data_IF_662488628137
#
_entry.id   IF_662488628137
#
_cell.length_a   1.000
_cell.length_b   1.000
_cell.length_c   1.000
_cell.angle_alpha   90.00
_cell.angle_beta   90.00
_cell.angle_gamma   90.00
#
_symmetry.space_group_name_H-M   'P 1'
#
loop_
_entity.id
_entity.type
_entity.pdbx_description
1 polymer ?
#
# COMPACT_ATOMS: atom_id res chain seq x y z
N UNK A 1 -36.73 -1.53 14.70
CA UNK A 1 -37.47 -1.88 13.76
C UNK A 1 -37.35 -2.45 12.51
N UNK A 2 -37.44 -3.86 12.55
CA UNK A 2 -37.04 -5.27 11.44
C UNK A 2 -37.29 -4.61 10.01
N UNK A 3 -36.58 -3.63 9.34
CA UNK A 3 -37.87 -3.19 7.76
C UNK A 3 -35.93 -3.79 7.11
N UNK A 4 -36.25 -3.69 5.52
CA UNK A 4 -35.42 -4.43 4.98
C UNK A 4 -35.07 -3.06 3.24
N UNK A 5 -34.37 -2.61 3.39
CA UNK A 5 -33.93 -1.41 2.39
C UNK A 5 -33.85 -1.94 0.94
N UNK A 6 -35.04 -1.90 -0.14
CA UNK A 6 -35.10 -2.72 -1.23
C UNK A 6 -33.63 -1.60 -2.16
N UNK A 7 -32.78 -2.64 -2.55
CA UNK A 7 -31.33 -2.08 -3.45
C UNK A 7 -31.61 -0.97 -4.51
N UNK A 8 -32.89 -1.62 -5.48
CA UNK A 8 -33.49 -1.35 -6.68
C UNK A 8 -34.00 0.09 -6.70
N UNK A 9 -35.01 0.64 -5.63
CA UNK A 9 -35.42 1.66 -5.36
C UNK A 9 -35.69 2.85 -4.15
N UNK A 10 -34.32 2.12 -2.96
CA UNK A 10 -34.86 3.15 -1.63
C UNK A 10 -35.83 2.33 -1.06
N UNK A 11 -36.97 2.01 -1.32
CA UNK A 11 -38.03 1.63 -0.34
C UNK A 11 -38.20 0.69 0.87
N UNK A 12 -38.45 1.01 1.95
CA UNK A 12 -38.47 0.48 2.98
C UNK A 12 -39.62 -0.39 2.83
N UNK A 13 -39.12 -2.36 3.25
CA UNK A 13 -40.26 -3.11 3.48
C UNK A 13 -39.57 -4.21 4.86
N UNK A 14 -41.00 -4.28 5.08
CA UNK A 14 -40.88 -5.56 6.08
C UNK A 14 -40.18 -6.32 6.30
N UNK A 15 -39.53 -7.08 7.04
CA UNK A 15 -38.31 -8.12 6.67
C UNK A 15 -38.75 -9.70 6.13
N UNK A 16 -40.56 -9.70 6.48
CA UNK A 16 -40.91 -11.14 5.68
C UNK A 16 -41.18 -11.34 4.40
N UNK A 17 -41.21 -10.18 3.77
CA UNK A 17 -41.88 -10.02 2.18
C UNK A 17 -40.56 -10.87 1.42
N UNK A 18 -40.72 -11.35 0.70
CA UNK A 18 -39.73 -11.69 -0.60
C UNK A 18 -39.84 -10.57 -1.90
N UNK A 19 -40.71 -9.54 -2.17
CA UNK A 19 -40.96 -8.74 -2.91
C UNK A 19 -41.11 -7.40 -2.80
N UNK A 20 -40.41 -6.59 -3.40
CA UNK A 20 -40.42 -4.88 -2.66
C UNK A 20 -42.16 -4.45 -2.94
N UNK A 21 -42.74 -3.48 -2.27
CA UNK A 21 -43.82 -3.24 -2.30
C UNK A 21 -44.03 -2.10 -3.37
N UNK A 22 -42.75 -0.99 -3.87
CA UNK A 22 -42.85 -0.17 -4.99
C UNK A 22 -42.69 -0.67 -6.12
N UNK A 23 -41.36 -0.88 -5.90
CA UNK A 23 -40.81 -1.32 -7.46
C UNK A 23 -41.24 -2.86 -8.14
N UNK A 24 -41.53 -3.64 -6.76
CA UNK A 24 -41.49 -5.25 -7.47
C UNK A 24 -40.27 -6.12 -7.14
N UNK A 25 -39.43 -5.42 -7.00
CA UNK A 25 -38.15 -6.38 -7.21
C UNK A 25 -38.42 -7.21 -6.69
N UNK A 26 -37.05 -8.83 -6.46
CA UNK A 26 -37.05 -9.71 -5.45
C UNK A 26 -36.01 -9.22 -4.37
N UNK A 27 -36.62 -9.36 -2.95
CA UNK A 27 -35.64 -9.35 -1.93
C UNK A 27 -34.79 -10.21 -1.56
N UNK A 28 -35.52 -11.68 -2.29
CA UNK A 28 -33.94 -13.17 -1.71
C UNK A 28 -33.18 -13.13 -1.54
N UNK A 29 -32.08 -12.40 -2.17
CA UNK A 29 -30.96 -11.59 -2.15
C UNK A 29 -30.55 -10.96 -0.71
N UNK A 30 -31.23 -9.96 -0.58
CA UNK A 30 -30.99 -8.87 0.65
C UNK A 30 -31.80 -9.65 1.57
N UNK A 31 -32.35 -10.93 2.10
CA UNK A 31 -33.08 -11.68 3.25
C UNK A 31 -31.38 -12.45 3.19
N UNK A 32 -31.13 -13.33 2.09
CA UNK A 32 -30.43 -14.34 2.12
C UNK A 32 -28.68 -13.73 2.65
N UNK A 33 -28.25 -12.24 2.64
CA UNK A 33 -27.07 -11.69 3.32
C UNK A 33 -27.41 -11.41 4.69
N UNK A 34 -28.66 -10.72 4.99
CA UNK A 34 -29.07 -10.47 6.83
C UNK A 34 -29.04 -12.06 7.32
N UNK A 35 -29.50 -13.36 6.61
CA UNK A 35 -29.75 -14.38 7.40
C UNK A 35 -28.19 -15.03 7.21
N UNK A 36 -27.21 -14.79 6.66
CA UNK A 36 -25.74 -15.23 6.38
C UNK A 36 -25.40 -14.45 7.73
N UNK A 37 -25.55 -13.34 7.76
CA UNK A 37 -24.76 -11.87 8.61
C UNK A 37 -25.62 -12.64 10.24
N UNK A 38 -27.00 -12.79 10.16
CA UNK A 38 -27.45 -13.55 11.44
C UNK A 38 -26.87 -14.71 11.88
N UNK A 39 -25.96 -15.67 10.78
CA UNK A 39 -25.65 -16.79 11.45
C UNK A 39 -23.78 -16.69 11.76
N UNK A 40 -23.50 -15.88 11.44
CA UNK A 40 -22.23 -14.81 11.83
C UNK A 40 -22.43 -14.39 13.35
N UNK A 41 -23.15 -13.78 13.46
CA UNK A 41 -23.47 -13.03 14.61
C UNK A 41 -23.52 -14.28 15.82
N UNK A 42 -24.94 -15.00 15.21
CA UNK A 42 -24.97 -16.41 16.26
C UNK A 42 -23.86 -17.01 16.78
N UNK A 43 -22.94 -17.32 15.78
CA UNK A 43 -21.67 -17.69 16.05
C UNK A 43 -20.64 -17.18 16.80
N UNK A 44 -20.19 -16.16 16.68
CA UNK A 44 -20.03 -15.09 17.50
C UNK A 44 -20.39 -14.99 19.17
N UNK A 45 -21.66 -15.04 19.20
CA UNK A 45 -22.15 -15.31 20.64
C UNK A 45 -22.09 -16.42 21.20
N UNK A 46 -21.65 -17.70 20.06
CA UNK A 46 -21.56 -18.72 20.96
C UNK A 46 -20.12 -19.15 21.58
N UNK A 47 -19.00 -18.30 20.21
CA UNK A 47 -17.50 -18.39 20.38
C UNK A 47 -17.38 -17.68 21.99
N UNK A 48 -18.47 -16.30 21.76
CA UNK A 48 -17.82 -15.51 23.46
C UNK A 48 -18.26 -15.89 24.38
N UNK A 49 -19.65 -17.13 24.74
CA UNK A 49 -19.87 -16.92 25.50
C UNK A 49 -18.97 -18.60 25.99
N UNK A 50 -17.94 -19.42 25.19
CA UNK A 50 -16.68 -20.35 25.19
C UNK A 50 -16.05 -19.47 26.44
N UNK A 51 -15.30 -18.08 25.69
CA UNK A 51 -14.45 -17.17 26.31
C UNK A 51 -13.22 -17.23 24.43
N UNK A 52 -13.89 -17.90 23.97
CA UNK A 52 -12.56 -17.85 22.88
C UNK A 52 -13.35 -16.64 22.00
N UNK A 53 -12.65 -15.51 22.93
CA UNK A 53 -12.87 -14.08 22.17
C UNK A 53 -11.85 -13.41 20.69
N UNK A 54 -11.23 -14.22 20.48
CA UNK A 54 -11.11 -13.62 19.30
C UNK A 54 -11.15 -14.39 17.72
N UNK A 55 -11.49 -15.77 18.23
CA UNK A 55 -12.53 -16.41 17.18
C UNK A 55 -14.15 -15.49 16.47
N UNK A 56 -14.65 -14.98 18.15
CA UNK A 56 -15.92 -14.42 18.40
C UNK A 56 -16.08 -13.38 17.47
N UNK A 57 -14.58 -12.73 18.44
CA UNK A 57 -14.11 -11.03 17.30
C UNK A 57 -14.51 -11.43 15.67
N UNK A 58 -13.78 -12.06 14.74
CA UNK A 58 -14.00 -12.97 13.52
C UNK A 58 -15.48 -12.86 12.56
N UNK A 59 -15.89 -13.64 13.88
CA UNK A 59 -17.10 -13.80 13.18
C UNK A 59 -18.34 -12.46 13.25
N UNK A 60 -18.11 -11.87 14.63
CA UNK A 60 -18.58 -10.90 14.95
C UNK A 60 -18.39 -9.46 13.77
N UNK A 61 -17.35 -9.45 13.45
CA UNK A 61 -16.56 -8.42 11.94
C UNK A 61 -17.26 -9.21 10.72
N UNK A 62 -17.68 -9.96 10.31
CA UNK A 62 -18.23 -11.14 9.16
C UNK A 62 -19.42 -10.17 9.17
N UNK A 63 -20.12 -10.29 10.35
CA UNK A 63 -21.33 -9.91 10.62
C UNK A 63 -22.06 -8.57 10.14
N UNK A 64 -21.02 -7.94 10.34
CA UNK A 64 -20.51 -6.04 10.67
C UNK A 64 -20.44 -5.84 8.55
N UNK A 65 -19.24 -6.60 8.24
CA UNK A 65 -18.96 -6.35 6.60
C UNK A 65 -20.24 -6.88 6.09
N UNK A 66 -21.33 -7.70 6.40
CA UNK A 66 -22.68 -8.01 5.58
C UNK A 66 -23.79 -7.60 5.87
N UNK A 67 -23.71 -6.58 6.79
CA UNK A 67 -24.33 -5.61 7.55
C UNK A 67 -24.18 -4.82 8.68
N UNK A 68 -23.55 -4.15 8.40
CA UNK A 68 -23.34 -2.82 9.48
C UNK A 68 -24.34 -2.28 10.58
N UNK A 69 -25.65 -1.81 9.95
CA UNK A 69 -26.79 -1.49 10.90
C UNK A 69 -27.50 -1.85 11.76
N UNK A 70 -26.72 -2.78 11.90
CA UNK A 70 -27.78 -3.82 13.14
C UNK A 70 -26.37 -3.48 14.39
N UNK A 71 -27.33 -2.38 15.32
CA UNK A 71 -26.75 -2.32 17.08
C UNK A 71 -26.56 -3.67 17.84
N UNK A 72 -27.20 -4.94 17.16
CA UNK A 72 -26.76 -5.82 18.61
C UNK A 72 -25.18 -6.21 17.74
N UNK A 73 -24.88 -6.38 16.44
CA UNK A 73 -23.54 -6.50 16.01
C UNK A 73 -22.55 -6.11 17.09
N UNK A 74 -22.65 -4.58 16.57
CA UNK A 74 -21.05 -4.25 17.67
C UNK A 74 -21.43 -3.70 19.06
N UNK A 75 -22.89 -3.97 19.67
CA UNK A 75 -23.35 -4.30 21.23
C UNK A 75 -22.19 -5.55 21.79
N UNK A 76 -22.59 -6.41 20.54
CA UNK A 76 -21.38 -7.81 20.87
C UNK A 76 -20.13 -7.54 21.14
N UNK A 77 -19.75 -6.81 19.52
CA UNK A 77 -18.58 -7.11 19.56
C UNK A 77 -17.54 -5.68 20.64
N UNK A 78 -18.44 -5.05 20.79
CA UNK A 78 -18.07 -4.00 21.98
C UNK A 78 -17.88 -4.41 23.37
N UNK A 79 -18.72 -5.70 23.53
CA UNK A 79 -18.26 -6.99 25.10
C UNK A 79 -17.66 -7.99 24.14
N UNK A 80 -17.12 -8.06 23.03
CA UNK A 80 -15.73 -9.12 22.95
C UNK A 80 -14.16 -8.15 23.30
N UNK A 81 -14.78 -7.00 22.58
CA UNK A 81 -13.66 -6.02 22.76
C UNK A 81 -13.45 -5.99 24.39
N UNK A 82 -14.24 -5.63 25.22
CA UNK A 82 -13.93 -5.26 26.77
C UNK A 82 -13.53 -6.77 27.54
N UNK A 83 -14.19 -7.99 27.01
CA UNK A 83 -13.41 -8.72 27.34
C UNK A 83 -11.92 -9.29 27.15
N UNK A 84 -11.16 -8.65 25.77
CA UNK A 84 -9.96 -8.88 25.27
C UNK A 84 -9.00 -7.88 26.39
N UNK A 85 -9.43 -6.83 26.82
CA UNK A 85 -8.89 -5.53 27.25
C UNK A 85 -8.98 -4.73 26.29
N UNK A 86 -9.57 -4.35 25.24
CA UNK A 86 -9.12 -3.72 23.94
C UNK A 86 -10.53 -2.58 24.50
N UNK A 87 -10.64 -2.00 25.24
CA UNK A 87 -11.51 -0.91 26.20
C UNK A 87 -11.87 0.66 25.10
N UNK A 88 -10.75 1.12 24.80
CA UNK A 88 -11.13 1.68 23.35
C UNK A 88 -12.35 1.27 22.59
N UNK A 89 -11.79 0.37 21.84
CA UNK A 89 -12.34 -0.26 20.56
C UNK A 89 -14.31 -0.93 21.03
N UNK A 90 -14.08 -1.56 22.97
CA UNK A 90 -15.23 -1.46 23.38
C UNK A 90 -15.76 -0.01 23.66
N UNK A 91 -15.46 0.82 23.71
CA UNK A 91 -15.99 2.01 23.70
C UNK A 91 -16.19 2.60 22.47
N UNK A 92 -16.12 2.81 21.46
CA UNK A 92 -16.23 2.66 20.05
C UNK A 92 -17.23 2.01 19.45
N UNK A 93 -17.51 0.84 20.02
CA UNK A 93 -18.51 -0.14 18.98
C UNK A 93 -20.05 -0.02 20.22
N UNK A 94 -19.98 0.25 21.37
CA UNK A 94 -20.81 0.49 22.16
C UNK A 94 -21.64 1.57 21.78
N UNK A 95 -20.56 3.05 21.54
CA UNK A 95 -21.40 4.60 20.71
C UNK A 95 -21.73 4.05 19.92
N UNK A 96 -21.57 3.45 18.57
CA UNK A 96 -22.13 3.06 17.64
C UNK A 96 -23.31 2.51 17.77
N UNK A 97 -23.49 1.48 18.66
CA UNK A 97 -24.49 0.84 19.21
C UNK A 97 -25.86 2.02 19.73
N UNK A 98 -25.43 2.90 20.47
CA UNK A 98 -26.25 3.53 20.93
C UNK A 98 -26.41 4.94 19.75
N UNK A 99 -25.96 4.96 18.92
CA UNK A 99 -26.08 5.80 17.27
C UNK A 99 -27.39 5.26 16.94
N UNK A 100 -27.00 4.11 16.50
CA UNK A 100 -27.87 3.33 15.68
C UNK A 100 -29.70 3.11 16.27
N UNK A 101 -30.00 3.44 17.54
CA UNK A 101 -30.77 3.36 18.41
C UNK A 101 -31.73 1.82 18.21
N UNK A 102 -31.53 1.00 18.54
CA UNK A 102 -32.10 -0.26 19.22
C UNK A 102 -31.49 -0.83 20.56
N UNK A 103 -32.27 -1.08 21.74
CA UNK A 103 -32.12 -1.62 22.49
C UNK A 103 -30.91 -1.27 23.61
N UNK A 104 -30.79 0.38 24.12
CA UNK A 104 -29.63 0.65 24.10
C UNK A 104 -29.02 0.37 25.39
N UNK A 105 -30.00 -0.43 26.41
CA UNK A 105 -29.86 -0.48 27.81
C UNK A 105 -28.75 -1.35 28.48
N UNK A 106 -28.00 -2.33 27.24
CA UNK A 106 -27.04 -2.55 27.31
C UNK A 106 -25.85 -2.19 27.14
N UNK A 107 -25.46 -1.64 25.98
CA UNK A 107 -24.44 -0.72 25.73
C UNK A 107 -24.46 0.47 26.61
N UNK A 108 -25.36 1.05 27.25
CA UNK A 108 -25.26 2.34 27.93
C UNK A 108 -24.62 1.50 29.44
N UNK A 109 -25.34 0.43 30.03
CA UNK A 109 -24.97 -0.18 31.10
C UNK A 109 -23.16 -0.61 31.16
N UNK A 110 -23.04 -0.96 29.29
CA UNK A 110 -21.23 -1.33 29.42
C UNK A 110 -20.82 0.19 29.54
N UNK A 111 -20.74 0.93 29.07
CA UNK A 111 -20.24 2.06 28.84
C UNK A 111 -20.41 2.88 30.28
N UNK A 112 -21.21 3.44 30.96
CA UNK A 112 -21.32 3.57 32.01
C UNK A 112 -20.08 2.49 33.08
N UNK A 113 -20.45 1.67 32.74
CA UNK A 113 -19.30 0.43 33.73
C UNK A 113 -17.58 0.90 33.59
N UNK A 114 -17.71 1.02 32.27
CA UNK A 114 -16.18 1.44 31.71
C UNK A 114 -15.90 2.95 32.56
N UNK A 115 -16.78 3.82 31.98
CA UNK A 115 -16.47 5.49 32.57
C UNK A 115 -16.15 5.45 34.53
N UNK A 116 -16.67 4.55 34.80
CA UNK A 116 -16.32 4.05 36.14
C UNK A 116 -15.19 3.83 36.67
N UNK A 117 -14.84 2.70 35.76
CA UNK A 117 -13.50 1.84 35.83
C UNK A 117 -12.40 2.61 35.45
N UNK A 118 -12.45 3.93 34.18
CA UNK A 118 -11.88 4.25 34.06
C UNK A 118 -11.22 5.70 35.15
N UNK A 119 -12.65 6.69 35.66
CA UNK A 119 -12.30 7.52 36.84
C UNK A 119 -11.84 6.92 38.00
N UNK A 120 -12.07 5.85 38.31
CA UNK A 120 -11.11 5.10 39.87
C UNK A 120 -9.91 4.94 39.58
N UNK A 121 -9.51 5.08 38.45
CA UNK A 121 -7.78 4.30 37.68
C UNK A 121 -7.97 3.43 37.27
N UNK A 122 -8.73 2.23 37.34
CA UNK A 122 -8.75 0.68 37.79
C UNK A 122 -8.24 0.47 36.08
N UNK A 123 -8.31 1.26 35.20
CA UNK A 123 -8.30 1.44 33.83
C UNK A 123 -7.34 2.67 33.20
N UNK A 124 -6.38 2.17 33.01
CA UNK A 124 -5.12 3.16 32.15
C UNK A 124 -6.01 2.98 30.81
N UNK A 125 -6.23 3.80 30.50
CA UNK A 125 -6.56 4.51 28.98
C UNK A 125 -5.32 3.81 28.01
N UNK A 126 -5.35 2.59 27.12
CA UNK A 126 -4.46 2.81 26.37
C UNK A 126 -4.37 4.08 25.51
N UNK A 127 -3.29 5.18 26.12
CA UNK A 127 -2.92 6.12 25.11
C UNK A 127 -3.21 5.79 23.55
N UNK A 128 -4.64 6.33 23.30
CA UNK A 128 -4.61 6.75 21.83
C UNK A 128 -3.09 6.86 21.33
N UNK A 129 -2.62 6.25 20.46
CA UNK A 129 -1.21 5.94 19.92
C UNK A 129 -1.75 7.28 18.89
N UNK A 130 -1.88 8.54 19.54
CA UNK A 130 -1.24 9.73 18.18
C UNK A 130 0.25 9.54 17.91
N UNK A 131 0.63 9.61 16.67
CA UNK A 131 1.78 9.49 16.62
C UNK A 131 2.54 10.82 17.11
N UNK A 132 3.46 10.02 18.15
CA UNK A 132 4.36 11.12 18.67
C UNK A 132 4.84 12.11 17.38
N UNK A 133 5.28 13.55 18.04
CA UNK A 133 6.05 14.53 17.25
C UNK A 133 7.31 13.61 17.19
N UNK A 134 8.07 12.76 18.05
CA UNK A 134 9.08 11.91 18.05
C UNK A 134 8.80 11.01 16.67
N UNK A 135 7.89 10.36 16.42
CA UNK A 135 7.57 9.23 15.32
C UNK A 135 7.53 9.98 13.79
N UNK A 136 7.08 11.06 13.90
CA UNK A 136 6.94 11.62 12.99
C UNK A 136 8.22 12.34 12.64
N UNK A 137 9.10 13.25 13.59
CA UNK A 137 10.42 13.71 13.29
C UNK A 137 11.65 12.01 12.73
N UNK A 138 11.39 10.87 13.64
CA UNK A 138 12.02 10.18 12.77
C UNK A 138 11.88 9.14 12.07
N UNK A 139 10.62 9.42 11.32
CA UNK A 139 10.30 9.27 9.57
C UNK A 139 11.35 9.80 8.83
N UNK A 140 10.82 11.19 9.15
CA UNK A 140 11.17 12.39 7.93
C UNK A 140 13.13 12.41 8.35
N UNK A 141 13.54 12.12 9.24
CA UNK A 141 15.06 11.89 9.30
C UNK A 141 15.48 10.39 8.77
N UNK A 142 14.42 9.47 8.59
CA UNK A 142 14.76 7.98 7.86
C UNK A 142 14.98 8.35 6.35
N UNK A 143 13.96 9.00 5.92
CA UNK A 143 13.29 9.48 4.73
C UNK A 143 14.49 10.45 4.41
N UNK A 144 15.75 11.56 4.85
CA UNK A 144 16.66 12.02 4.36
C UNK A 144 17.87 11.41 4.65
N UNK A 145 17.99 10.77 5.51
CA UNK A 145 19.43 10.43 5.35
C UNK A 145 19.19 9.06 4.37
N UNK A 146 17.85 7.77 4.24
CA UNK A 146 17.67 7.27 2.74
C UNK A 146 18.33 8.17 1.76
N UNK A 147 17.97 9.02 1.58
CA UNK A 147 18.07 10.21 0.55
C UNK A 147 19.19 10.35 0.15
N UNK A 148 19.74 11.42 1.33
CA UNK A 148 21.32 11.71 1.64
C UNK A 148 22.30 10.32 0.79
N UNK A 149 21.96 9.16 1.41
CA UNK A 149 23.06 7.53 1.01
C UNK A 149 22.69 7.95 -0.34
N UNK A 150 21.41 7.63 -0.91
CA UNK A 150 21.47 7.11 -2.51
C UNK A 150 21.99 8.53 -3.26
N UNK A 151 21.89 9.81 -2.44
CA UNK A 151 22.19 11.26 -3.12
C UNK A 151 24.46 10.49 -3.64
N UNK A 152 25.08 10.22 -2.57
CA UNK A 152 26.38 10.09 -2.13
C UNK A 152 26.64 8.96 -3.20
N UNK A 153 25.92 7.98 -2.87
CA UNK A 153 26.29 6.57 -3.53
C UNK A 153 26.37 6.66 -5.05
N UNK A 154 24.93 7.77 -5.58
CA UNK A 154 25.24 7.93 -6.78
C UNK A 154 26.15 9.19 -7.70
N UNK A 155 26.75 9.34 -6.98
CA UNK A 155 27.63 10.70 -7.02
C UNK A 155 28.94 9.97 -7.07
N UNK A 156 29.31 8.80 -6.05
CA UNK A 156 30.61 7.81 -6.35
C UNK A 156 30.42 7.39 -7.51
N UNK A 157 29.59 6.73 -8.11
CA UNK A 157 29.43 6.32 -9.04
C UNK A 157 29.37 6.58 -10.54
N UNK A 158 28.80 7.77 -10.84
CA UNK A 158 29.22 8.62 -11.65
C UNK A 158 30.56 9.34 -11.85
N UNK A 159 30.92 9.67 -10.67
CA UNK A 159 32.55 9.91 -10.65
C UNK A 159 33.59 9.04 -11.44
N UNK A 160 33.33 7.52 -11.03
CA UNK A 160 33.88 6.75 -11.19
C UNK A 160 33.72 6.65 -12.61
N UNK A 161 32.29 6.33 -12.96
CA UNK A 161 31.90 6.08 -14.55
C UNK A 161 32.85 7.68 -15.46
N UNK A 162 32.97 8.48 -15.23
CA UNK A 162 33.63 9.66 -15.67
C UNK A 162 35.19 9.63 -15.62
N UNK A 163 35.52 9.11 -14.94
CA UNK A 163 36.77 8.53 -15.13
C UNK A 163 37.33 8.06 -15.61
N UNK A 164 36.85 6.53 -16.30
CA UNK A 164 36.73 5.66 -17.11
C UNK A 164 36.64 6.13 -18.45
N UNK A 165 36.04 6.92 -18.47
CA UNK A 165 35.22 7.76 -19.90
C UNK A 165 37.10 8.40 -20.14
N UNK A 166 37.43 9.00 -19.89
CA UNK A 166 38.51 10.32 -19.64
C UNK A 166 39.61 9.39 -20.25
N UNK A 167 40.11 8.25 -19.04
CA UNK A 167 40.77 7.31 -19.49
C UNK A 167 41.06 6.87 -20.88
N UNK A 168 39.75 6.78 -20.97
CA UNK A 168 40.13 5.52 -22.54
C UNK A 168 39.83 6.92 -23.75
N UNK A 169 39.29 8.39 -23.78
CA UNK A 169 39.67 8.71 -24.60
C UNK A 169 41.32 9.56 -24.45
N UNK A 170 41.92 9.32 -23.64
CA UNK A 170 43.62 9.44 -23.83
C UNK A 170 43.88 7.99 -24.01
N UNK A 171 43.69 7.23 -23.63
CA UNK A 171 44.00 5.76 -24.32
C UNK A 171 43.97 6.06 -26.14
N UNK A 172 42.65 5.97 -26.67
CA UNK A 172 42.45 6.08 -27.90
C UNK A 172 43.75 7.15 -28.54
N UNK A 173 43.57 7.99 -28.34
CA UNK A 173 44.12 9.57 -28.48
C UNK A 173 45.94 8.94 -29.05
N UNK A 174 46.14 8.70 -27.67
CA UNK A 174 47.48 7.54 -27.35
C UNK A 174 47.96 6.83 -28.73
N UNK A 175 46.88 5.91 -29.06
CA UNK A 175 46.97 5.06 -29.86
C UNK A 175 46.47 5.83 -31.29
N UNK A 176 46.29 6.33 -31.46
CA UNK A 176 46.23 7.48 -32.67
C UNK A 176 47.68 8.28 -33.44
N UNK A 177 48.17 8.81 -32.13
CA UNK A 177 49.33 8.96 -32.23
C UNK A 177 50.59 8.22 -32.50
N UNK A 178 50.58 7.12 -31.80
CA UNK A 178 51.45 6.06 -31.85
C UNK A 178 51.35 5.26 -33.55
N UNK A 179 50.17 4.98 -33.94
CA UNK A 179 49.85 4.58 -35.37
C UNK A 179 50.54 5.70 -36.55
N UNK A 180 50.57 7.18 -36.06
CA UNK A 180 50.66 7.84 -37.13
C UNK A 180 52.55 8.05 -36.89
N UNK A 181 52.65 8.12 -36.01
CA UNK A 181 53.90 7.48 -35.72
C UNK A 181 54.82 6.46 -36.52
N UNK A 182 54.70 5.48 -36.29
CA UNK A 182 55.29 4.24 -36.84
C UNK A 182 54.87 4.27 -37.83
N UNK A 183 53.45 4.77 -38.56
CA UNK A 183 53.65 4.71 -39.85
C UNK A 183 54.36 6.11 -40.67
N UNK A 184 55.20 6.89 -39.87
CA UNK A 184 55.95 7.76 -40.69
C UNK A 184 57.29 7.41 -40.08
N UNK A 185 57.89 6.18 -39.42
CA UNK A 185 59.07 5.82 -39.08
C UNK A 185 59.50 4.95 -40.14
N UNK A 186 60.16 5.20 -41.07
CA UNK A 186 60.88 4.40 -42.17
C UNK A 186 62.33 3.75 -41.86
N UNK A 187 61.79 2.79 -40.65
CA UNK A 187 63.00 1.78 -39.73
C UNK A 187 63.13 0.69 -40.63
N UNK A 188 64.10 -0.35 -40.13
CA UNK A 188 64.47 -1.35 -40.49
C UNK A 188 63.00 -2.53 -40.56
N UNK A 189 62.56 -2.76 -41.58
CA UNK A 189 61.45 -4.17 -41.57
C UNK A 189 60.91 -4.92 -40.38
N UNK A 190 61.63 -5.11 -40.33
CA UNK A 190 61.77 -5.93 -38.69
C UNK A 190 61.28 -5.23 -37.46
N UNK A 191 61.96 -3.94 -37.49
CA UNK A 191 61.98 -3.38 -35.83
C UNK A 191 59.91 -2.97 -35.97
N UNK A 192 59.71 -2.54 -37.45
CA UNK A 192 58.56 -2.17 -37.94
C UNK A 192 57.28 -3.39 -37.43
N UNK A 193 57.44 -4.72 -37.97
CA UNK A 193 56.65 -5.55 -37.45
C UNK A 193 56.70 -6.13 -35.97
N UNK A 194 57.68 -5.79 -35.51
CA UNK A 194 57.49 -6.42 -34.28
C UNK A 194 56.87 -5.10 -33.40
N UNK A 195 56.23 -4.22 -34.17
CA UNK A 195 56.22 -3.00 -33.21
C UNK A 195 54.71 -2.98 -33.71
N UNK A 196 53.96 -3.60 -34.76
CA UNK A 196 53.01 -3.55 -35.19
C UNK A 196 52.36 -4.81 -34.57
N UNK A 197 52.93 -5.87 -34.37
CA UNK A 197 52.62 -6.78 -33.41
C UNK A 197 52.37 -6.69 -32.19
N UNK A 198 52.95 -5.37 -31.33
CA UNK A 198 52.36 -4.84 -29.76
C UNK A 198 51.10 -3.90 -29.88
N UNK A 199 51.20 -3.15 -31.05
CA UNK A 199 50.10 -2.14 -31.39
C UNK A 199 49.06 -3.08 -31.75
N UNK A 200 48.85 -4.18 -32.24
CA UNK A 200 47.68 -5.12 -32.66
C UNK A 200 47.25 -6.07 -31.08
N UNK A 201 48.48 -6.19 -30.04
CA UNK A 201 48.11 -6.67 -28.78
C UNK A 201 47.06 -5.42 -28.22
N UNK A 202 47.88 -4.64 -28.22
CA UNK A 202 47.01 -3.41 -27.59
C UNK A 202 45.96 -2.95 -28.06
N UNK A 203 45.51 -3.08 -29.44
CA UNK A 203 44.01 -2.78 -29.93
C UNK A 203 43.17 -4.17 -29.27
N UNK A 204 43.66 -5.28 -29.52
CA UNK A 204 42.96 -6.22 -28.78
C UNK A 204 42.39 -6.18 -27.45
N UNK A 205 43.13 -5.46 -26.89
CA UNK A 205 43.01 -5.65 -24.77
C UNK A 205 42.35 -4.26 -25.19
N UNK A 206 42.25 -3.01 -25.74
CA UNK A 206 40.94 -2.13 -26.32
C UNK A 206 39.74 -2.57 -26.16
N UNK A 207 40.41 -2.89 -27.72
CA UNK A 207 38.56 -3.58 -27.58
C UNK A 207 37.73 -4.32 -27.17
N UNK A 208 38.35 -5.39 -26.48
CA UNK A 208 38.17 -5.96 -24.96
C UNK A 208 37.04 -5.07 -24.12
N UNK A 209 37.61 -4.41 -23.64
CA UNK A 209 37.25 -3.33 -22.66
C UNK A 209 36.21 -2.88 -23.71
N UNK A 210 36.38 -2.30 -24.63
CA UNK A 210 35.01 -1.51 -25.11
C UNK A 210 33.76 -2.00 -25.07
N UNK A 211 33.85 -3.78 -25.49
CA UNK A 211 32.98 -4.69 -25.44
C UNK A 211 32.54 -4.78 -23.92
N UNK A 212 33.06 -4.50 -22.79
CA UNK A 212 32.29 -4.95 -21.65
C UNK A 212 31.74 -3.16 -21.03
N UNK A 213 32.47 -2.50 -21.29
CA UNK A 213 31.60 -1.09 -21.15
C UNK A 213 30.45 -0.78 -21.95
N UNK A 214 30.19 -1.42 -23.49
CA UNK A 214 29.22 -1.02 -24.29
C UNK A 214 28.04 -2.15 -23.50
N UNK A 215 28.09 -3.12 -22.96
CA UNK A 215 27.25 -3.83 -22.32
C UNK A 215 26.76 -2.90 -21.08
N UNK A 216 27.94 -2.81 -19.74
CA UNK A 216 27.34 -2.02 -19.42
C UNK A 216 26.66 -0.41 -19.56
N UNK A 217 26.81 0.25 -20.49
CA UNK A 217 26.02 1.14 -20.79
C UNK A 217 24.80 0.75 -21.49
N UNK A 218 24.49 -0.27 -22.26
CA UNK A 218 23.21 -1.08 -22.17
C UNK A 218 22.82 -1.06 -20.97
N UNK A 219 23.18 -1.89 -20.26
CA UNK A 219 22.25 -1.69 -18.97
C UNK A 219 22.28 -1.02 -17.69
N UNK A 220 23.02 0.02 -17.90
CA UNK A 220 22.82 1.34 -17.52
C UNK A 220 20.88 2.31 -18.38
N UNK A 221 20.73 2.24 -19.52
CA UNK A 221 19.68 2.28 -20.31
C UNK A 221 19.11 1.87 -19.80
N UNK A 222 18.77 0.31 -20.24
CA UNK A 222 17.86 -0.50 -19.84
C UNK A 222 17.41 -0.01 -18.18
N UNK A 223 18.67 -0.25 -17.09
CA UNK A 223 17.61 0.24 -15.89
C UNK A 223 17.01 2.01 -15.74
N UNK A 224 17.50 2.67 -16.70
CA UNK A 224 16.62 4.13 -16.54
C UNK A 224 15.52 4.01 -17.40
N UNK A 225 15.50 3.05 -18.18
CA UNK A 225 13.96 2.87 -18.98
C UNK A 225 13.29 2.13 -17.84
N UNK A 226 13.38 1.27 -17.10
CA UNK A 226 12.71 0.61 -16.01
C UNK A 226 12.23 1.31 -15.52
N UNK A 227 13.33 2.39 -14.59
CA UNK A 227 12.66 3.54 -13.54
C UNK A 227 11.84 4.47 -14.25
N UNK A 228 11.73 4.90 -15.56
CA UNK A 228 11.17 5.67 -16.17
C UNK A 228 9.57 5.00 -16.35
N UNK A 229 9.34 3.92 -16.94
CA UNK A 229 8.24 3.04 -16.78
C UNK A 229 7.73 3.20 -14.99
N UNK A 230 8.52 2.24 -14.26
CA UNK A 230 8.00 2.08 -12.94
C UNK A 230 7.36 3.84 -12.37
N UNK A 231 7.60 4.77 -12.57
CA UNK A 231 7.49 6.35 -12.08
C UNK A 231 6.40 6.55 -13.09
N UNK A 232 6.19 6.13 -14.18
CA UNK A 232 4.85 6.33 -14.89
C UNK A 232 3.43 5.19 -14.73
N UNK A 233 4.03 4.47 -13.85
CA UNK A 233 2.82 3.40 -13.68
C UNK A 233 2.26 3.69 -12.08
N UNK A 234 3.24 4.76 -11.17
CA UNK A 234 3.13 5.30 -10.18
C UNK A 234 2.24 6.29 -10.26
N UNK A 235 2.40 7.16 -11.05
CA UNK A 235 1.65 8.15 -11.73
C UNK A 235 0.36 7.80 -11.79
N UNK A 236 0.09 6.89 -12.51
CA UNK A 236 -1.21 6.19 -13.19
C UNK A 236 -1.85 6.13 -12.47
N UNK A 237 -1.50 5.29 -10.85
CA UNK A 237 -2.19 4.96 -9.86
C UNK A 237 -2.33 5.86 -8.89
N UNK A 238 -1.24 6.65 -8.38
CA UNK A 238 -1.89 7.95 -8.08
C UNK A 238 -2.99 9.03 -8.84
N UNK A 239 -3.63 8.97 -10.24
CA UNK A 239 -4.44 9.78 -10.54
C UNK A 239 -5.89 8.94 -10.67
N UNK A 240 -5.63 7.59 -10.92
CA UNK A 240 -6.57 6.82 -10.36
C UNK A 240 -7.51 6.55 -8.76
N UNK A 241 -6.36 6.87 -7.74
CA UNK A 241 -6.72 6.71 -6.27
C UNK A 241 -7.31 7.88 -6.28
N UNK A 242 -7.08 9.56 -6.74
CA UNK A 242 -7.61 10.96 -6.92
C UNK A 242 -8.74 10.75 -7.64
N UNK A 243 -9.16 10.11 -8.75
CA UNK A 243 -10.13 9.80 -9.48
C UNK A 243 -11.33 9.01 -8.44
N UNK A 244 -11.07 8.23 -8.17
CA UNK A 244 -11.57 7.33 -7.23
C UNK A 244 -12.01 8.26 -6.21
N UNK A 245 -11.32 8.84 -5.23
CA UNK A 245 -11.56 9.61 -4.26
C UNK A 245 -12.32 11.23 -4.61
N UNK A 246 -12.76 11.31 -5.75
CA UNK A 246 -13.67 12.36 -6.54
C UNK A 246 -14.76 12.20 -5.96
N UNK A 247 -15.75 13.38 -5.47
CA UNK A 247 -16.92 13.14 -5.57
C UNK A 247 -18.30 13.15 -6.39
N UNK A 248 -17.58 13.18 -7.73
CA UNK A 248 -18.54 13.78 -8.94
C UNK A 248 -18.95 11.95 -9.79
N UNK A 249 -18.20 11.01 -9.50
CA UNK A 249 -18.41 10.05 -9.63
C UNK A 249 -19.82 9.10 -8.87
N UNK A 250 -20.05 9.85 -7.79
CA UNK A 250 -21.64 9.41 -7.05
C UNK A 250 -23.15 10.42 -7.73
N UNK A 251 -22.65 11.03 -8.79
CA UNK A 251 -23.98 11.71 -9.26
C UNK A 251 -24.76 11.17 -10.28
N UNK A 252 -25.99 10.70 -10.18
CA UNK A 252 -26.27 10.06 -11.26
C UNK A 252 -26.72 10.71 -12.49
N UNK A 253 -27.05 10.11 -14.08
CA UNK A 253 -26.90 11.49 -15.06
C UNK A 253 -28.54 11.68 -15.31
N UNK A 254 -28.54 12.87 -16.09
CA UNK A 254 -29.63 13.46 -16.10
C UNK A 254 -30.95 12.84 -16.74
N UNK A 255 -31.84 12.77 -16.13
CA UNK A 255 -32.78 12.03 -17.23
C UNK A 255 -33.19 12.59 -17.91
N UNK A 256 -33.16 11.85 -19.74
CA UNK A 256 -33.52 12.10 -20.78
C UNK A 256 -34.55 12.04 -21.62
N UNK A 257 -34.96 13.54 -22.01
CA UNK A 257 -36.51 13.74 -21.96
C UNK A 257 -36.98 12.92 -23.30
#
# INVERSE_FOLDING_TARGET
MNTLFCPCCGAENPLERSVCQKCKADLGVVKSILDTANLHYNRALTLAGEGRYPEAELEATAALELYNKNPRYHNLLGTIYARQGKFNRAQEAWETTLYLEEDTSSAYRSLQRLQRLSSNGTLEAPRRRTTSVFDVLLLLLLVFFGWMAHHYYVEQLVNDYELRIQSRDAERSAEQQLGGLVAASGSSSQRQTDMEELLEEIRQYVALMQEQTAEMRAQATEMRSQAVEMQAQYDRLRERLVRDASPEAASPPPPQE
#
